data_IF_380565714044
#
_entry.id   IF_380565714044
#
_cell.length_a   1.000
_cell.length_b   1.000
_cell.length_c   1.000
_cell.angle_alpha   90.00
_cell.angle_beta   90.00
_cell.angle_gamma   90.00
#
_symmetry.space_group_name_H-M   'P 1'
#
loop_
_entity.id
_entity.type
_entity.pdbx_description
1 polymer ?
#
# COMPACT_ATOMS: atom_id res chain seq x y z
N UNK A 1 3.27 26.41 -0.80
CA UNK A 1 4.38 25.18 -1.13
C UNK A 1 3.31 24.30 -0.33
N UNK A 2 3.51 22.92 -0.81
CA UNK A 2 2.77 21.61 -0.58
C UNK A 2 2.62 21.45 0.79
N UNK A 3 1.71 21.23 1.74
CA UNK A 3 1.52 20.82 3.02
C UNK A 3 1.35 19.37 3.59
N UNK A 4 1.85 18.28 4.23
CA UNK A 4 0.96 17.11 4.35
C UNK A 4 -0.33 16.91 4.56
N UNK A 5 -1.34 16.45 4.13
CA UNK A 5 -2.81 15.90 4.21
C UNK A 5 -2.88 15.56 6.29
N UNK A 6 -3.72 16.23 6.40
CA UNK A 6 -4.12 15.60 7.87
C UNK A 6 -5.42 14.56 8.49
N UNK A 7 -4.93 14.07 9.52
CA UNK A 7 -5.21 12.74 9.72
C UNK A 7 -6.76 12.54 8.96
N UNK A 8 -7.44 13.27 8.72
CA UNK A 8 -8.59 13.17 8.92
C UNK A 8 -9.01 13.19 6.87
N UNK A 9 -8.05 14.51 6.51
CA UNK A 9 -7.94 13.95 4.67
C UNK A 9 -7.39 12.62 4.31
N UNK A 10 -5.99 12.12 5.03
CA UNK A 10 -5.90 11.43 4.73
C UNK A 10 -6.92 10.01 4.92
N UNK A 11 -7.88 9.82 5.81
CA UNK A 11 -9.14 8.66 5.97
C UNK A 11 -10.56 9.28 5.10
N UNK A 12 -10.13 10.26 4.56
CA UNK A 12 -11.15 10.75 3.27
C UNK A 12 -10.19 9.62 2.08
N UNK A 13 -9.41 9.52 1.94
CA UNK A 13 -8.55 8.84 0.65
C UNK A 13 -8.96 6.93 0.82
N UNK A 14 -8.98 6.57 2.33
CA UNK A 14 -9.15 5.59 2.20
C UNK A 14 -11.24 5.50 2.17
N UNK A 15 -11.36 6.00 2.91
CA UNK A 15 -13.48 6.07 2.48
C UNK A 15 -13.26 6.13 1.12
N UNK A 16 -12.75 6.92 0.30
CA UNK A 16 -12.96 6.81 -1.15
C UNK A 16 -12.52 5.51 -1.49
N UNK A 17 -11.82 4.77 -1.07
CA UNK A 17 -11.04 3.50 -1.79
C UNK A 17 -12.00 2.11 -1.36
N UNK A 18 -12.15 2.43 -0.26
CA UNK A 18 -13.71 1.81 0.59
C UNK A 18 -14.52 1.39 -0.17
N UNK A 19 -15.33 2.85 -0.45
CA UNK A 19 -16.42 2.95 -0.84
C UNK A 19 -16.61 1.96 -2.49
N UNK A 20 -15.50 1.49 -3.13
CA UNK A 20 -14.84 1.14 -4.41
C UNK A 20 -14.44 -0.09 -3.93
N UNK A 21 -14.63 -0.46 -3.00
CA UNK A 21 -14.29 -2.18 -3.02
C UNK A 21 -15.24 -3.25 -3.63
N UNK A 22 -14.73 -4.38 -4.30
CA UNK A 22 -15.25 -5.19 -5.29
C UNK A 22 -15.44 -4.64 -6.47
N UNK A 23 -15.63 -3.15 -7.16
CA UNK A 23 -15.75 -2.71 -8.56
C UNK A 23 -14.63 -2.05 -9.05
N UNK A 24 -14.76 -1.96 -10.15
CA UNK A 24 -13.74 -1.57 -10.99
C UNK A 24 -13.82 0.45 -10.89
N UNK A 25 -12.49 0.56 -10.57
CA UNK A 25 -12.23 2.25 -10.89
C UNK A 25 -11.51 2.47 -11.84
N UNK A 26 -12.35 3.43 -13.02
CA UNK A 26 -12.06 3.83 -13.77
C UNK A 26 -11.53 2.68 -14.78
N UNK A 27 -10.09 2.73 -15.14
CA UNK A 27 -9.25 1.62 -16.24
C UNK A 27 -9.03 0.88 -15.67
N UNK A 28 -9.15 0.45 -14.40
CA UNK A 28 -9.12 -0.84 -13.16
C UNK A 28 -7.39 -0.67 -13.01
N UNK A 29 -6.25 0.10 -13.05
CA UNK A 29 -4.91 0.14 -13.08
C UNK A 29 -4.59 0.42 -11.81
N UNK A 30 -3.59 -0.26 -11.18
CA UNK A 30 -3.51 -0.27 -9.58
C UNK A 30 -3.46 1.63 -9.52
N UNK A 31 -2.45 2.20 -10.41
CA UNK A 31 -2.28 3.84 -9.94
C UNK A 31 -3.69 4.84 -10.52
N UNK A 32 -4.79 4.02 -11.00
CA UNK A 32 -6.14 4.98 -11.24
C UNK A 32 -6.84 4.95 -9.73
N UNK A 33 -6.73 4.17 -9.28
CA UNK A 33 -7.64 4.28 -7.97
C UNK A 33 -7.25 5.36 -7.19
N UNK A 34 -5.65 5.51 -6.88
CA UNK A 34 -4.65 6.54 -6.10
C UNK A 34 -5.70 8.00 -6.81
N UNK A 35 -5.10 7.82 -8.12
CA UNK A 35 -5.30 8.83 -8.76
C UNK A 35 -6.66 9.66 -9.11
N UNK A 36 -7.10 8.86 -9.19
CA UNK A 36 -8.92 9.26 -8.91
C UNK A 36 -9.23 10.26 -7.87
N UNK A 37 -8.37 9.37 -6.57
CA UNK A 37 -8.75 9.76 -4.91
C UNK A 37 -8.40 11.28 -5.03
N UNK A 38 -7.33 11.01 -5.43
CA UNK A 38 -6.10 12.19 -5.52
C UNK A 38 -6.89 13.46 -6.30
N UNK A 39 -7.88 13.40 -7.27
CA UNK A 39 -8.68 14.38 -8.18
C UNK A 39 -9.53 14.99 -7.28
N UNK A 40 -10.57 13.55 -6.55
CA UNK A 40 -11.61 13.83 -6.12
C UNK A 40 -11.67 14.80 -4.55
N UNK A 41 -9.85 14.80 -4.10
CA UNK A 41 -10.36 15.19 -2.60
C UNK A 41 -9.26 16.64 -3.30
N UNK A 42 -8.94 16.84 -4.05
CA UNK A 42 -8.13 17.88 -4.49
C UNK A 42 -6.44 18.06 -4.02
N UNK A 43 -6.20 16.57 -3.75
CA UNK A 43 -4.37 16.39 -2.93
C UNK A 43 -3.49 17.05 -4.40
N UNK A 44 -2.45 17.33 -3.96
CA UNK A 44 -1.57 17.78 -4.71
C UNK A 44 -1.15 16.85 -5.26
N UNK A 45 -0.71 16.64 -6.61
CA UNK A 45 -0.28 15.63 -7.61
C UNK A 45 0.98 16.00 -8.19
N UNK A 46 2.02 15.47 -7.08
CA UNK A 46 3.27 16.06 -8.15
C UNK A 46 3.53 15.04 -9.52
N UNK A 47 4.64 16.50 -10.46
CA UNK A 47 4.48 15.67 -12.03
C UNK A 47 4.71 14.41 -12.12
N UNK A 48 5.48 14.16 -11.57
CA UNK A 48 6.14 12.48 -11.40
C UNK A 48 5.74 11.73 -11.67
N UNK A 49 5.44 10.46 -12.23
CA UNK A 49 4.51 9.24 -12.87
C UNK A 49 4.31 8.65 -11.68
N UNK A 50 5.25 8.41 -10.66
CA UNK A 50 4.79 7.58 -9.58
C UNK A 50 5.09 8.08 -8.24
N UNK A 51 4.92 9.28 -8.16
CA UNK A 51 5.11 10.02 -6.91
C UNK A 51 3.86 10.72 -6.87
N UNK A 52 3.25 10.44 -5.45
CA UNK A 52 2.39 10.70 -4.63
C UNK A 52 2.65 11.72 -3.62
N UNK A 53 3.54 12.43 -3.40
CA UNK A 53 3.91 13.46 -2.15
C UNK A 53 4.85 13.52 -2.27
N UNK A 54 5.07 13.59 -0.57
CA UNK A 54 6.78 13.59 0.32
C UNK A 54 6.86 12.14 0.58
N UNK A 55 8.19 11.80 0.48
CA UNK A 55 8.48 10.80 1.03
C UNK A 55 8.45 10.42 2.62
N UNK A 56 8.61 9.64 2.96
CA UNK A 56 8.76 9.31 4.49
C UNK A 56 9.03 7.41 4.76
N UNK A 57 9.89 7.59 6.15
CA UNK A 57 9.99 6.51 6.22
C UNK A 57 9.24 5.57 6.81
N UNK A 58 9.03 4.45 6.62
CA UNK A 58 8.17 3.41 6.86
C UNK A 58 7.84 3.35 8.61
N UNK A 59 8.91 3.62 9.21
CA UNK A 59 8.51 4.09 10.80
C UNK A 59 7.58 5.44 11.48
N UNK A 60 7.53 5.70 10.11
CA UNK A 60 6.67 7.14 9.84
C UNK A 60 5.22 6.84 9.48
N UNK A 61 5.30 5.53 8.91
CA UNK A 61 4.17 5.32 7.68
C UNK A 61 2.98 5.57 8.53
N UNK A 62 1.95 5.85 8.34
CA UNK A 62 0.39 5.89 8.57
C UNK A 62 -0.66 5.58 7.82
N UNK A 63 -2.03 5.23 8.25
CA UNK A 63 -3.16 5.24 7.43
C UNK A 63 -3.09 6.23 6.27
N UNK A 64 -4.01 6.08 5.11
CA UNK A 64 -3.72 6.97 4.23
C UNK A 64 -2.49 7.94 3.29
N UNK A 65 -0.80 7.27 3.66
CA UNK A 65 -0.16 7.16 3.19
C UNK A 65 0.12 6.20 1.52
N UNK A 66 0.53 6.59 0.75
CA UNK A 66 0.66 5.76 -0.61
C UNK A 66 1.75 5.22 -1.04
N UNK A 67 1.68 3.82 -0.95
CA UNK A 67 2.76 2.74 -1.20
C UNK A 67 3.12 2.90 -2.26
N UNK A 68 4.06 2.99 -3.02
CA UNK A 68 4.82 2.99 -4.43
C UNK A 68 5.86 1.44 -4.72
N UNK A 69 5.25 0.34 -4.97
CA UNK A 69 6.03 -0.73 -5.14
C UNK A 69 6.90 -1.12 -6.34
N UNK A 70 8.18 -1.23 -6.30
CA UNK A 70 8.89 -1.82 -7.11
C UNK A 70 9.45 -3.45 -6.92
N UNK A 71 9.20 -4.33 -8.03
CA UNK A 71 9.78 -5.81 -7.60
C UNK A 71 9.33 -5.99 -6.64
N UNK A 72 8.33 -5.75 -5.67
CA UNK A 72 8.29 -6.06 -4.21
C UNK A 72 7.64 -7.78 -3.97
N UNK A 73 8.31 -8.59 -3.26
CA UNK A 73 7.97 -9.57 -2.91
C UNK A 73 8.04 -9.61 -1.47
N UNK A 74 6.93 -10.69 -1.19
CA UNK A 74 7.35 -10.81 0.06
C UNK A 74 6.72 -12.47 0.10
N UNK A 75 7.83 -13.23 1.11
CA UNK A 75 7.66 -15.04 1.19
C UNK A 75 7.74 -14.90 2.78
N UNK A 76 6.30 -15.76 3.35
CA UNK A 76 5.78 -16.01 4.73
C UNK A 76 6.38 -17.46 5.09
N UNK A 77 6.70 -17.69 5.38
CA UNK A 77 7.10 -19.81 5.67
C UNK A 77 6.74 -19.69 7.27
N UNK A 78 5.98 -20.67 7.88
CA UNK A 78 4.84 -20.90 8.86
C UNK A 78 5.86 -21.84 9.91
N UNK A 79 5.38 -22.19 11.17
CA UNK A 79 6.43 -23.21 11.80
C UNK A 79 6.47 -24.04 11.30
N UNK A 80 5.13 -24.78 10.86
CA UNK A 80 4.90 -26.49 9.65
C UNK A 80 5.85 -26.34 8.43
N UNK A 81 6.33 -25.63 8.31
CA UNK A 81 7.46 -25.52 6.93
C UNK A 81 6.24 -25.19 5.60
N UNK A 82 5.44 -25.01 6.32
CA UNK A 82 4.15 -24.45 5.00
C UNK A 82 4.49 -22.86 4.71
N UNK A 83 4.28 -22.53 2.96
CA UNK A 83 4.93 -20.99 2.68
C UNK A 83 3.68 -20.71 2.20
N UNK A 84 4.04 -19.13 2.30
CA UNK A 84 3.09 -18.46 1.05
C UNK A 84 4.14 -17.02 0.29
N UNK A 85 3.87 -16.69 -1.12
CA UNK A 85 4.45 -15.44 -1.23
C UNK A 85 3.26 -14.91 -2.04
N UNK A 86 3.37 -13.23 -1.64
CA UNK A 86 2.90 -12.36 -2.45
C UNK A 86 3.85 -11.23 -3.41
N UNK A 87 3.39 -10.76 -4.29
CA UNK A 87 4.21 -9.96 -5.15
C UNK A 87 3.58 -8.87 -5.73
N UNK A 88 4.23 -7.71 -6.00
CA UNK A 88 3.73 -6.30 -6.18
C UNK A 88 4.72 -5.47 -7.58
N UNK A 89 4.34 -5.31 -8.40
CA UNK A 89 4.79 -4.21 -9.25
C UNK A 89 5.60 -5.03 -10.31
N UNK A 90 4.97 -5.42 -10.90
CA UNK A 90 5.69 -6.13 -12.34
C UNK A 90 5.80 -5.28 -13.03
N UNK A 91 6.32 -3.88 -13.83
CA UNK A 91 7.59 -3.48 -12.01
C UNK A 91 6.77 -2.61 -11.86
N UNK A 92 5.52 -1.79 -11.61
CA UNK A 92 5.60 -1.34 -10.69
C UNK A 92 3.67 -0.94 -9.99
N UNK A 93 3.75 -1.28 -8.73
CA UNK A 93 2.46 -0.81 -8.55
C UNK A 93 2.08 0.20 -6.83
N UNK A 94 1.03 0.45 -7.63
CA UNK A 94 0.03 1.55 -5.98
C UNK A 94 -0.46 0.78 -5.36
N UNK A 95 -0.53 1.23 -3.99
CA UNK A 95 -1.69 1.02 -3.10
C UNK A 95 -1.60 2.12 -1.72
N UNK A 96 -2.93 1.76 -1.44
CA UNK A 96 -3.30 3.22 -0.18
C UNK A 96 -2.75 2.41 1.28
N UNK A 97 -2.50 2.69 2.23
CA UNK A 97 -2.43 2.10 3.35
C UNK A 97 -3.18 2.66 4.15
N UNK A 98 -4.51 1.17 4.40
CA UNK A 98 -5.31 1.51 5.35
C UNK A 98 -4.92 1.36 6.77
N UNK A 99 -3.85 0.01 7.06
CA UNK A 99 -3.28 -0.11 8.88
C UNK A 99 -2.28 -0.44 8.55
N UNK A 100 -0.99 -0.34 9.16
CA UNK A 100 -0.02 -0.69 9.54
C UNK A 100 0.31 -1.28 11.37
N UNK A 101 0.92 -2.34 11.63
CA UNK A 101 1.08 -2.86 12.73
C UNK A 101 2.85 -2.91 13.54
N UNK A 102 2.85 -2.91 14.37
CA UNK A 102 4.70 -2.87 14.76
C UNK A 102 5.29 -3.86 14.07
N UNK A 103 5.15 -5.23 13.47
CA UNK A 103 5.70 -6.05 12.80
C UNK A 103 6.07 -5.53 11.11
N UNK A 104 5.00 -4.69 10.39
CA UNK A 104 4.83 -4.27 9.46
C UNK A 104 3.85 -5.29 8.51
N UNK A 105 2.84 -5.49 9.05
CA UNK A 105 2.00 -5.95 8.43
C UNK A 105 0.87 -5.54 8.51
N UNK A 106 0.65 -4.96 6.98
CA UNK A 106 0.39 -3.86 6.39
C UNK A 106 -1.30 -4.32 5.87
N UNK A 107 -2.20 -3.58 6.03
CA UNK A 107 -3.36 -3.50 5.65
C UNK A 107 -3.35 -2.49 4.22
N UNK A 108 -3.51 -2.82 3.05
CA UNK A 108 -3.55 -2.02 1.54
C UNK A 108 -4.88 -2.00 0.53
N UNK A 109 -5.62 -1.18 0.25
CA UNK A 109 -6.64 -0.56 -0.88
C UNK A 109 -5.62 -0.46 -1.78
N UNK A 110 -6.03 -1.49 -3.08
CA UNK A 110 -5.04 -1.15 -4.26
C UNK A 110 -6.16 -2.04 -5.13
N UNK A 111 -6.07 -1.85 -6.51
CA UNK A 111 -5.89 -2.44 -7.78
C UNK A 111 -5.34 -2.97 -8.53
N UNK A 112 -6.12 -3.85 -9.56
CA UNK A 112 -4.83 -4.14 -10.52
C UNK A 112 -3.54 -5.69 -9.95
N UNK A 113 -4.42 -6.89 -8.92
CA UNK A 113 -3.35 -7.37 -8.41
C UNK A 113 -3.89 -9.01 -8.96
N UNK A 114 -2.98 -9.19 -9.54
CA UNK A 114 -3.33 -10.71 -10.22
C UNK A 114 -3.98 -10.87 -11.50
N UNK A 115 -4.06 -9.53 -11.99
CA UNK A 115 -4.89 -9.20 -13.05
C UNK A 115 -6.45 -9.12 -13.11
N UNK A 116 -6.76 -9.00 -11.50
CA UNK A 116 -7.98 -8.82 -11.23
C UNK A 116 -7.94 -7.04 -11.00
N UNK A 117 -8.69 -6.47 -11.52
CA UNK A 117 -9.10 -5.15 -11.71
C UNK A 117 -9.84 -4.38 -10.84
N UNK A 118 -10.79 -5.01 -9.70
CA UNK A 118 -11.42 -4.65 -8.84
C UNK A 118 -10.50 -4.25 -7.65
N UNK A 119 -11.20 -3.30 -7.58
CA UNK A 119 -10.50 -2.90 -6.13
C UNK A 119 -10.87 -3.73 -5.13
N UNK A 120 -9.20 -4.05 -4.34
CA UNK A 120 -9.45 -5.23 -3.36
C UNK A 120 -8.87 -5.00 -1.95
N UNK A 121 -9.08 -5.53 -0.54
CA UNK A 121 -8.68 -5.10 -0.06
C UNK A 121 -7.36 -6.40 0.80
N UNK A 122 -6.07 -6.42 1.06
CA UNK A 122 -5.15 -7.49 1.39
C UNK A 122 -4.14 -6.92 1.73
N UNK A 123 -3.29 -7.77 2.64
CA UNK A 123 -2.67 -7.83 4.13
C UNK A 123 -1.44 -8.69 3.88
N UNK A 124 -0.31 -8.12 3.57
CA UNK A 124 0.62 -8.66 3.55
C UNK A 124 1.36 -7.94 4.13
N UNK A 125 3.45 -8.47 4.50
CA UNK A 125 4.34 -7.65 5.12
C UNK A 125 5.19 -6.86 4.30
N UNK A 126 5.75 -5.71 4.93
CA UNK A 126 6.65 -4.74 4.04
C UNK A 126 7.62 -4.58 4.51
N UNK A 127 8.40 -5.55 5.34
CA UNK A 127 9.28 -5.70 6.24
C UNK A 127 9.94 -7.28 6.51
N UNK A 128 11.03 -7.43 6.20
CA UNK A 128 11.91 -8.83 6.93
C UNK A 128 11.24 -8.69 8.53
N UNK A 129 10.85 -9.74 8.82
CA UNK A 129 10.78 -10.11 10.53
C UNK A 129 11.34 -11.88 10.59
N UNK A 130 11.11 -11.59 11.79
CA UNK A 130 11.11 -13.31 12.77
C UNK A 130 10.04 -13.09 13.93
N UNK A 131 8.97 -13.59 13.66
CA UNK A 131 7.96 -13.59 14.58
C UNK A 131 7.40 -15.31 15.35
N UNK A 132 7.87 -14.85 16.63
CA UNK A 132 7.84 -15.46 17.58
C UNK A 132 6.59 -15.61 17.85
N UNK A 133 5.76 -16.98 17.69
CA UNK A 133 4.57 -17.39 18.63
C UNK A 133 4.46 -18.40 19.39
N UNK A 134 3.64 -18.54 19.96
CA UNK A 134 3.17 -20.17 20.91
C UNK A 134 3.55 -20.94 19.91
N UNK A 135 3.08 -21.21 18.76
CA UNK A 135 3.28 -22.33 18.35
C UNK A 135 4.70 -22.82 17.25
N UNK A 136 5.46 -21.80 17.67
CA UNK A 136 6.98 -21.81 16.73
C UNK A 136 7.44 -20.68 16.13
N UNK A 137 8.31 -20.04 15.17
CA UNK A 137 8.78 -19.18 14.93
C UNK A 137 8.37 -18.86 13.29
N UNK A 138 7.69 -18.09 12.75
CA UNK A 138 7.20 -17.59 11.39
C UNK A 138 8.10 -16.59 10.84
N UNK A 139 8.38 -16.85 9.79
CA UNK A 139 10.15 -16.14 9.11
C UNK A 139 9.27 -15.74 7.89
N UNK A 140 9.46 -13.74 7.87
CA UNK A 140 9.03 -13.24 7.04
C UNK A 140 10.68 -12.60 6.32
N UNK A 141 10.71 -12.69 5.16
CA UNK A 141 11.33 -12.21 3.87
C UNK A 141 11.33 -11.44 2.78
N UNK A 142 11.48 -10.26 2.75
CA UNK A 142 10.84 -9.06 1.51
C UNK A 142 11.82 -8.83 1.25
N UNK A 143 12.08 -8.57 -0.56
CA UNK A 143 12.92 -8.11 -1.26
C UNK A 143 11.96 -7.30 -2.52
N UNK A 144 13.07 -6.32 -3.00
CA UNK A 144 12.35 -5.48 -4.30
C UNK A 144 12.36 -4.18 -3.06
N UNK A 145 11.88 -3.19 -3.36
CA UNK A 145 11.61 -2.10 -3.07
C UNK A 145 10.17 -1.41 -2.96
N UNK A 146 9.67 -0.30 -1.67
CA UNK A 146 8.80 0.33 -2.16
C UNK A 146 9.34 2.02 -1.31
N UNK A 147 8.36 2.93 -2.09
CA UNK A 147 8.43 4.26 -1.51
C UNK A 147 7.18 4.72 -0.51
N UNK A 148 7.38 5.09 0.37
CA UNK A 148 5.54 5.61 1.11
C UNK A 148 6.20 7.34 1.02
N UNK A 149 4.87 7.53 0.28
CA UNK A 149 4.19 8.86 0.01
C UNK A 149 3.45 9.27 1.06
N UNK A 150 3.59 10.45 1.95
CA UNK A 150 2.83 11.10 2.34
C UNK A 150 1.93 12.04 1.35
N UNK A 151 0.15 12.10 1.42
CA UNK A 151 -0.13 12.82 0.13
C UNK A 151 -0.51 14.45 1.07
N UNK A 152 -0.31 15.32 -0.13
CA UNK A 152 -0.40 16.61 0.49
C UNK A 152 -1.48 17.35 -0.38
N UNK A 153 -1.66 18.55 0.44
CA UNK A 153 -2.31 19.58 0.25
C UNK A 153 -1.83 20.55 -0.73
N UNK A 154 -2.15 21.39 -1.64
CA UNK A 154 -1.51 22.68 -2.31
C UNK A 154 -0.84 23.67 -1.69
#
# INVERSE_FOLDING_TARGET
MPTDVTAQQAQQLIDYAVARLGRIEGNGQCWTLVNNGFQHLRFYKPSATYAWGRSVELSAARPGDVFQFTNFKVRVENPDGSWREEERGDPHHTAILESIDSNGYATFLESNVYNNKNVQRRRYHVKTADLNGTNGRTTVRVSGSYIVYRPQMP
#
